data_IF_319958915703
#
_entry.id   IF_319958915703
#
_cell.length_a   1.000
_cell.length_b   1.000
_cell.length_c   1.000
_cell.angle_alpha   90.00
_cell.angle_beta   90.00
_cell.angle_gamma   90.00
#
_symmetry.space_group_name_H-M   'P 1'
#
loop_
_entity.id
_entity.type
_entity.pdbx_description
1 polymer ?
#
# COMPACT_ATOMS: atom_id res chain seq x y z
N UNK A 1 42.29 -19.68 -25.28
CA UNK A 1 43.02 -20.51 -23.90
C UNK A 1 43.20 -21.80 -24.46
N UNK A 2 44.50 -22.57 -24.26
CA UNK A 2 44.83 -23.74 -24.30
C UNK A 2 44.26 -24.49 -23.30
N UNK A 3 43.91 -25.53 -23.45
CA UNK A 3 43.74 -26.81 -22.65
C UNK A 3 44.70 -27.04 -21.34
N UNK A 4 46.09 -26.45 -21.56
CA UNK A 4 46.72 -27.00 -20.94
C UNK A 4 46.68 -26.11 -19.53
N UNK A 5 46.72 -24.73 -19.85
CA UNK A 5 46.14 -23.47 -18.90
C UNK A 5 45.52 -23.59 -18.10
N UNK A 6 44.70 -24.67 -18.19
CA UNK A 6 44.13 -25.00 -17.08
C UNK A 6 44.41 -26.21 -15.46
N UNK A 7 45.40 -26.77 -16.09
CA UNK A 7 46.14 -27.59 -15.18
C UNK A 7 47.20 -26.89 -14.69
N UNK A 8 47.11 -27.03 -13.02
CA UNK A 8 48.16 -26.42 -11.95
C UNK A 8 47.19 -25.15 -11.62
N UNK A 9 45.94 -24.96 -11.91
CA UNK A 9 45.61 -23.65 -11.20
C UNK A 9 44.54 -24.29 -10.43
N UNK A 10 43.99 -23.39 -9.39
CA UNK A 10 42.93 -22.92 -8.75
C UNK A 10 41.91 -23.29 -9.87
N UNK A 11 41.10 -24.40 -9.49
CA UNK A 11 39.53 -24.38 -10.07
C UNK A 11 38.49 -23.76 -9.67
N UNK A 12 37.81 -22.69 -10.22
CA UNK A 12 36.67 -21.79 -9.96
C UNK A 12 35.71 -22.00 -11.35
N UNK A 13 34.90 -22.74 -10.61
CA UNK A 13 33.43 -23.11 -11.39
C UNK A 13 32.55 -22.16 -11.01
N UNK A 14 31.52 -21.38 -11.75
CA UNK A 14 30.10 -20.73 -12.16
C UNK A 14 29.13 -22.33 -12.95
N UNK A 15 28.41 -22.31 -11.93
CA UNK A 15 27.26 -23.38 -12.17
C UNK A 15 26.28 -22.31 -12.63
N UNK A 16 25.79 -22.68 -13.99
CA UNK A 16 24.39 -21.99 -14.30
C UNK A 16 23.41 -22.89 -14.86
N UNK A 17 21.91 -23.12 -14.47
CA UNK A 17 21.10 -23.50 -14.59
C UNK A 17 21.19 -24.91 -13.35
N UNK A 18 20.83 -26.39 -13.96
CA UNK A 18 20.88 -27.38 -13.03
C UNK A 18 21.55 -27.13 -11.45
N UNK A 19 20.45 -27.18 -10.46
CA UNK A 19 21.55 -27.14 -9.09
C UNK A 19 22.17 -28.72 -8.90
N UNK A 20 21.94 -30.17 -9.40
CA UNK A 20 22.43 -31.21 -9.60
C UNK A 20 24.01 -31.24 -9.11
N UNK A 21 24.53 -30.26 -10.17
CA UNK A 21 26.51 -30.10 -10.52
C UNK A 21 27.06 -29.16 -9.31
N UNK A 22 25.97 -28.70 -8.08
CA UNK A 22 26.46 -27.91 -7.33
C UNK A 22 26.81 -29.01 -6.00
N UNK A 23 26.48 -30.30 -5.75
CA UNK A 23 26.48 -31.11 -5.14
C UNK A 23 27.87 -32.24 -5.39
N UNK A 24 28.41 -32.23 -6.66
CA UNK A 24 29.34 -32.86 -7.26
C UNK A 24 30.83 -32.11 -6.56
N UNK A 25 30.42 -30.49 -7.42
CA UNK A 25 31.59 -29.45 -7.08
C UNK A 25 31.80 -29.39 -5.43
N UNK A 26 30.78 -29.68 -4.87
CA UNK A 26 30.85 -29.26 -3.12
C UNK A 26 31.41 -30.23 -2.72
N UNK A 27 31.30 -32.06 -3.28
CA UNK A 27 31.52 -33.16 -2.69
C UNK A 27 33.76 -32.73 -3.09
N UNK A 28 34.19 -32.64 -4.47
CA UNK A 28 35.34 -32.34 -4.71
C UNK A 28 35.69 -30.90 -4.41
N UNK A 29 35.06 -30.19 -3.08
CA UNK A 29 35.71 -28.72 -3.01
C UNK A 29 36.26 -27.87 -3.86
N UNK A 30 35.50 -28.39 -5.13
CA UNK A 30 36.09 -27.30 -5.81
C UNK A 30 35.15 -26.29 -5.97
N UNK A 31 36.09 -24.86 -5.51
CA UNK A 31 35.13 -23.33 -5.43
C UNK A 31 34.36 -23.03 -6.51
N UNK A 32 33.22 -22.93 -6.47
CA UNK A 32 32.06 -22.67 -7.09
C UNK A 32 31.12 -21.26 -6.69
N UNK A 33 30.73 -21.06 -7.80
CA UNK A 33 29.13 -20.38 -7.66
C UNK A 33 28.13 -20.77 -8.62
N UNK A 34 27.23 -21.10 -7.92
CA UNK A 34 25.74 -21.65 -8.23
C UNK A 34 25.00 -20.29 -8.63
N UNK A 35 24.63 -19.99 -10.23
CA UNK A 35 23.73 -19.15 -10.41
C UNK A 35 22.12 -20.00 -10.69
N UNK A 36 20.97 -19.43 -10.28
CA UNK A 36 19.63 -20.28 -11.04
C UNK A 36 19.33 -19.39 -11.86
N UNK A 37 19.68 -19.67 -13.07
CA UNK A 37 19.39 -18.72 -14.60
C UNK A 37 18.35 -19.66 -14.83
N UNK A 38 17.33 -18.48 -14.54
CA UNK A 38 16.00 -18.48 -15.53
C UNK A 38 15.93 -17.84 -16.43
N UNK A 39 15.57 -18.30 -17.66
CA UNK A 39 14.86 -17.31 -18.96
C UNK A 39 13.92 -16.01 -18.62
N UNK A 40 14.38 -14.53 -19.35
CA UNK A 40 13.60 -13.38 -18.69
C UNK A 40 12.62 -13.69 -19.25
N UNK A 41 11.15 -13.38 -18.58
CA UNK A 41 9.99 -13.47 -18.43
C UNK A 41 9.38 -14.88 -18.61
N UNK A 42 10.26 -15.50 -17.70
CA UNK A 42 9.49 -17.01 -18.01
C UNK A 42 10.08 -17.68 -19.18
N UNK A 43 10.58 -17.07 -20.20
CA UNK A 43 10.86 -18.00 -21.69
C UNK A 43 9.60 -16.91 -22.54
N UNK A 44 8.34 -16.31 -21.99
CA UNK A 44 7.53 -15.63 -23.00
C UNK A 44 7.91 -14.86 -23.71
N UNK A 45 7.91 -15.43 -25.38
CA UNK A 45 8.21 -14.47 -26.62
C UNK A 45 7.93 -13.51 -26.59
N UNK A 46 6.69 -13.09 -26.70
CA UNK A 46 5.98 -11.35 -26.79
C UNK A 46 6.45 -10.54 -26.04
N UNK A 47 7.04 -10.88 -24.20
CA UNK A 47 7.50 -10.47 -23.20
C UNK A 47 8.88 -10.09 -23.53
N UNK A 48 9.67 -11.44 -23.76
CA UNK A 48 11.33 -10.81 -24.39
C UNK A 48 11.26 -10.00 -25.72
N UNK A 49 10.34 -9.81 -26.74
CA UNK A 49 10.09 -9.06 -27.94
C UNK A 49 10.10 -7.18 -27.12
N UNK A 50 8.96 -7.22 -26.14
CA UNK A 50 9.28 -6.08 -25.61
C UNK A 50 9.96 -5.11 -24.79
N UNK A 51 11.16 -6.49 -24.12
CA UNK A 51 11.95 -6.16 -22.75
C UNK A 51 13.36 -5.84 -24.10
N UNK A 52 13.30 -6.16 -25.17
CA UNK A 52 13.79 -5.80 -25.85
C UNK A 52 13.63 -4.63 -26.80
N UNK A 53 12.70 -4.15 -27.12
CA UNK A 53 12.26 -2.88 -27.61
C UNK A 53 12.41 -1.79 -26.88
N UNK A 54 12.53 -1.79 -25.53
CA UNK A 54 12.57 -1.09 -24.31
C UNK A 54 14.22 -1.04 -23.91
N UNK A 55 14.79 -2.03 -24.27
CA UNK A 55 16.43 -2.02 -24.53
C UNK A 55 17.01 -0.53 -24.89
N UNK A 56 16.50 -0.66 -25.81
CA UNK A 56 17.16 0.54 -26.78
C UNK A 56 16.84 1.86 -26.16
N UNK A 57 16.16 2.03 -25.09
CA UNK A 57 15.43 3.03 -24.42
C UNK A 57 16.24 3.52 -22.96
N UNK A 58 17.09 2.13 -22.68
CA UNK A 58 18.08 2.06 -21.43
C UNK A 58 18.28 3.25 -20.84
N UNK A 59 18.58 4.11 -21.44
CA UNK A 59 19.79 5.47 -21.01
C UNK A 59 18.62 6.24 -20.66
N UNK A 60 17.64 6.90 -21.28
CA UNK A 60 16.51 7.40 -21.18
C UNK A 60 15.36 7.27 -19.85
N UNK A 61 15.20 5.51 -20.02
CA UNK A 61 14.87 5.14 -18.53
C UNK A 61 15.22 5.02 -17.19
N UNK A 62 16.51 4.83 -17.12
CA UNK A 62 17.94 5.27 -15.84
C UNK A 62 17.47 6.69 -15.61
N UNK A 63 17.38 7.37 -16.61
CA UNK A 63 17.49 8.87 -16.05
C UNK A 63 16.05 9.51 -15.04
N UNK A 64 15.09 9.46 -16.29
CA UNK A 64 13.65 8.91 -15.64
C UNK A 64 13.64 8.20 -14.74
N UNK A 65 14.30 7.06 -13.78
CA UNK A 65 14.11 6.26 -12.17
C UNK A 65 14.91 6.74 -11.53
N UNK A 66 15.98 7.89 -11.77
CA UNK A 66 16.56 8.08 -10.95
C UNK A 66 16.08 9.95 -10.90
N UNK A 67 14.97 10.21 -11.36
CA UNK A 67 14.49 11.41 -11.25
C UNK A 67 13.54 11.46 -10.58
N UNK A 68 12.54 9.64 -10.60
CA UNK A 68 11.50 9.41 -9.79
C UNK A 68 12.15 9.25 -8.37
N UNK A 69 12.66 8.06 -8.66
CA UNK A 69 13.99 8.14 -7.05
C UNK A 69 13.67 9.07 -5.85
N UNK A 70 14.40 9.95 -6.93
CA UNK A 70 14.99 11.51 -6.21
C UNK A 70 13.88 11.93 -5.63
N UNK A 71 12.83 12.22 -6.65
CA UNK A 71 11.21 13.25 -5.88
C UNK A 71 10.76 12.07 -5.01
N UNK A 72 10.67 11.09 -4.81
CA UNK A 72 9.87 10.12 -4.13
C UNK A 72 11.03 10.67 -2.53
N UNK A 73 12.49 10.01 -2.99
CA UNK A 73 12.77 10.31 -1.53
C UNK A 73 12.97 11.33 -0.91
N UNK A 74 13.34 12.88 -1.52
CA UNK A 74 13.03 14.08 -1.20
C UNK A 74 11.79 14.60 -0.37
N UNK A 75 10.80 14.21 -0.44
CA UNK A 75 9.36 14.31 -0.07
C UNK A 75 9.68 14.20 1.47
N UNK A 76 9.31 15.65 1.53
CA UNK A 76 8.78 15.77 3.20
C UNK A 76 7.69 16.69 3.38
N UNK A 77 6.95 15.09 3.68
CA UNK A 77 5.22 14.98 4.10
C UNK A 77 5.31 15.20 5.48
N UNK A 78 4.14 16.20 5.90
CA UNK A 78 3.65 16.62 7.43
C UNK A 78 2.03 16.55 7.11
N UNK A 79 1.53 15.64 8.52
CA UNK A 79 0.05 15.92 8.26
C UNK A 79 -0.43 17.50 8.97
N UNK A 80 -1.12 18.26 8.38
CA UNK A 80 -1.41 19.35 8.68
C UNK A 80 -2.57 19.49 9.24
N UNK A 81 -3.33 19.18 9.74
CA UNK A 81 -5.05 19.40 9.99
C UNK A 81 -5.66 17.68 9.32
N UNK A 82 -7.64 18.22 9.90
CA UNK A 82 -8.14 17.18 9.29
C UNK A 82 -9.18 18.07 9.00
N UNK A 83 -10.18 18.02 7.61
CA UNK A 83 -11.07 18.93 7.11
C UNK A 83 -12.09 17.77 6.80
N UNK A 84 -12.96 18.24 6.20
CA UNK A 84 -14.21 17.65 5.49
C UNK A 84 -13.98 17.05 4.56
N UNK A 85 -13.98 16.09 3.69
CA UNK A 85 -13.45 15.40 2.12
C UNK A 85 -13.73 16.32 0.92
N UNK A 86 -15.50 16.91 1.32
CA UNK A 86 -15.59 18.20 0.13
C UNK A 86 -15.11 19.43 0.11
N UNK A 87 -14.57 20.11 1.31
CA UNK A 87 -13.46 21.01 1.31
C UNK A 87 -12.25 20.80 0.72
N UNK A 88 -11.41 19.86 0.36
CA UNK A 88 -10.57 19.74 0.13
C UNK A 88 -9.77 18.58 -0.33
N UNK A 89 -10.43 17.63 -0.67
CA UNK A 89 -10.34 16.61 -1.68
C UNK A 89 -10.80 16.68 -3.22
N UNK A 90 -9.79 16.76 -4.26
CA UNK A 90 -10.13 17.55 -5.81
C UNK A 90 -10.99 16.73 -6.56
N UNK A 91 -11.85 17.57 -6.78
CA UNK A 91 -13.19 17.09 -7.78
C UNK A 91 -13.84 16.27 -7.27
N UNK A 92 -13.99 16.57 -6.05
CA UNK A 92 -15.01 15.65 -5.12
C UNK A 92 -16.46 16.28 -5.42
N UNK A 93 -17.81 15.52 -5.74
CA UNK A 93 -18.73 16.44 -6.07
C UNK A 93 -19.86 15.88 -5.08
N UNK A 94 -21.16 16.33 -4.91
CA UNK A 94 -21.68 16.11 -3.76
C UNK A 94 -22.37 14.89 -4.01
N UNK A 95 -22.48 14.37 -5.05
CA UNK A 95 -23.29 12.70 -5.56
C UNK A 95 -22.04 11.99 -5.54
N UNK A 96 -21.03 12.02 -5.41
CA UNK A 96 -20.01 10.97 -5.44
C UNK A 96 -19.43 9.96 -4.24
N UNK A 97 -18.94 9.34 -4.14
CA UNK A 97 -18.67 8.24 -3.10
C UNK A 97 -17.15 7.91 -3.89
N UNK A 98 -16.14 7.67 -3.01
CA UNK A 98 -14.54 7.14 -3.78
C UNK A 98 -14.53 5.91 -3.14
N UNK A 99 -13.75 4.61 -3.56
CA UNK A 99 -13.54 3.61 -3.24
C UNK A 99 -11.91 3.08 -3.39
N UNK A 100 -11.34 2.37 -2.86
CA UNK A 100 -10.40 1.63 -2.91
C UNK A 100 -10.22 0.63 -4.23
N UNK A 101 -8.51 0.85 -4.51
CA UNK A 101 -9.02 -0.51 -6.26
C UNK A 101 -8.99 0.75 -7.33
N UNK A 102 -8.78 0.01 -8.51
CA UNK A 102 -9.64 0.41 -9.53
C UNK A 102 -10.86 0.84 -10.12
N UNK A 103 -11.32 1.51 -10.77
CA UNK A 103 -12.58 1.71 -11.06
C UNK A 103 -13.69 0.50 -11.27
N UNK A 104 -14.59 0.06 -10.57
CA UNK A 104 -15.13 -1.21 -11.10
C UNK A 104 -16.92 -0.16 -10.62
N UNK A 105 -17.99 -1.20 -11.74
CA UNK A 105 -18.93 -0.99 -11.40
C UNK A 105 -19.79 -1.32 -10.06
N UNK A 106 -20.77 -0.64 -9.61
CA UNK A 106 -21.46 -0.53 -8.24
C UNK A 106 -21.77 -2.49 -8.06
N UNK A 107 -22.73 -2.71 -9.16
CA UNK A 107 -22.89 -4.44 -9.66
C UNK A 107 -21.96 -5.35 -9.24
N UNK A 108 -21.01 -4.62 -9.41
CA UNK A 108 -19.53 -6.00 -9.39
C UNK A 108 -18.88 -5.63 -8.52
N UNK A 109 -19.30 -4.97 -7.65
CA UNK A 109 -18.56 -4.66 -6.48
C UNK A 109 -18.24 -5.60 -5.09
N UNK A 110 -17.39 -5.61 -4.54
CA UNK A 110 -17.52 -6.92 -3.47
C UNK A 110 -18.10 -6.17 -2.44
N UNK A 111 -18.72 -7.49 -1.70
CA UNK A 111 -19.73 -7.35 -0.58
C UNK A 111 -19.40 -5.92 0.49
N UNK A 112 -18.17 -6.33 1.02
CA UNK A 112 -17.71 -4.93 2.07
C UNK A 112 -17.70 -3.76 1.86
N UNK A 113 -17.45 -3.20 0.06
CA UNK A 113 -17.58 -1.85 -0.77
C UNK A 113 -19.35 -1.87 -0.95
N UNK A 114 -19.68 -2.71 -0.99
CA UNK A 114 -21.32 -2.35 -1.20
C UNK A 114 -22.11 -1.95 -0.01
N UNK A 115 -21.61 -3.22 1.18
CA UNK A 115 -21.71 -2.88 2.47
C UNK A 115 -21.28 -1.13 3.37
N UNK A 116 -20.16 -0.84 3.15
CA UNK A 116 -19.51 0.67 2.96
C UNK A 116 -20.39 1.62 2.02
N UNK A 117 -20.56 1.77 0.79
CA UNK A 117 -21.38 2.32 0.06
C UNK A 117 -22.98 3.07 0.82
N UNK A 118 -23.70 1.86 1.16
CA UNK A 118 -24.45 1.97 1.34
C UNK A 118 -25.05 2.57 2.89
N UNK A 119 -23.90 2.32 4.01
CA UNK A 119 -23.20 3.30 5.09
C UNK A 119 -22.93 5.13 4.99
N UNK A 120 -22.09 4.61 3.61
CA UNK A 120 -22.29 6.21 3.26
C UNK A 120 -23.11 6.95 3.09
N UNK A 121 -24.44 6.50 1.71
CA UNK A 121 -25.05 7.04 1.63
C UNK A 121 -26.50 6.99 2.41
N UNK A 122 -26.21 6.83 4.05
CA UNK A 122 -27.20 6.77 5.07
C UNK A 122 -26.35 7.62 6.02
N UNK A 123 -24.91 8.15 5.95
CA UNK A 123 -23.80 8.64 6.68
C UNK A 123 -24.03 10.23 5.98
N UNK A 124 -24.28 10.26 4.81
CA UNK A 124 -24.73 11.82 4.02
C UNK A 124 -26.43 11.99 4.02
N UNK A 125 -27.18 11.10 4.69
CA UNK A 125 -28.70 11.54 4.95
C UNK A 125 -29.47 11.58 3.34
N UNK A 126 -28.59 10.75 2.28
CA UNK A 126 -29.36 10.82 0.85
C UNK A 126 -30.09 9.97 0.74
N UNK A 127 -30.33 8.83 1.95
CA UNK A 127 -31.41 8.00 1.71
C UNK A 127 -32.09 7.52 3.82
N UNK A 128 -32.68 7.26 3.78
CA UNK A 128 -33.43 6.87 5.15
C UNK A 128 -32.91 5.72 5.93
N UNK A 129 -33.78 4.66 4.84
CA UNK A 129 -33.67 3.33 4.66
C UNK A 129 -32.31 2.58 4.12
N UNK A 130 -32.05 1.21 4.51
CA UNK A 130 -31.00 0.27 3.52
C UNK A 130 -31.53 0.24 2.23
N UNK A 131 -32.78 -0.24 2.02
CA UNK A 131 -33.58 -0.25 0.86
C UNK A 131 -33.37 0.74 -0.01
N UNK A 132 -33.39 1.85 0.72
CA UNK A 132 -33.38 3.52 -0.49
C UNK A 132 -32.24 3.47 -0.66
N UNK A 133 -30.96 3.60 0.31
CA UNK A 133 -29.93 3.24 0.05
C UNK A 133 -29.63 2.39 -1.12
N UNK A 134 -29.76 1.00 -1.06
CA UNK A 134 -29.44 0.34 -2.15
C UNK A 134 -30.14 0.40 -3.17
N UNK A 135 -31.45 1.34 -3.37
CA UNK A 135 -31.79 1.89 -4.78
C UNK A 135 -31.82 2.77 -5.40
N UNK A 136 -30.46 4.35 -4.91
CA UNK A 136 -30.14 4.61 -4.77
C UNK A 136 -28.65 4.51 -5.40
N UNK A 137 -27.88 3.47 -4.94
CA UNK A 137 -26.54 2.73 -5.24
C UNK A 137 -26.31 2.40 -6.67
N UNK A 138 -27.60 1.41 -7.01
CA UNK A 138 -27.98 0.96 -7.93
C UNK A 138 -28.43 2.35 -9.01
N UNK A 139 -28.88 3.06 -9.03
CA UNK A 139 -29.95 4.00 -10.07
C UNK A 139 -29.05 4.59 -10.63
N UNK A 140 -27.77 4.88 -10.32
CA UNK A 140 -26.60 5.63 -11.50
C UNK A 140 -26.90 7.31 -10.98
N UNK A 141 -27.73 7.45 -10.05
CA UNK A 141 -27.37 8.73 -9.43
C UNK A 141 -25.75 9.56 -8.63
N UNK A 142 -25.54 7.90 -7.84
CA UNK A 142 -24.55 8.45 -7.30
C UNK A 142 -22.96 8.02 -8.34
N UNK A 143 -21.78 8.65 -8.36
CA UNK A 143 -20.86 8.41 -9.16
C UNK A 143 -19.75 7.51 -8.29
N UNK A 144 -19.21 6.78 -8.38
CA UNK A 144 -18.29 5.89 -8.15
C UNK A 144 -16.98 6.10 -8.56
N UNK A 145 -15.94 6.64 -7.85
CA UNK A 145 -14.58 6.55 -8.76
C UNK A 145 -13.23 6.18 -7.54
N UNK A 146 -12.65 5.75 -8.24
CA UNK A 146 -11.13 5.17 -6.90
C UNK A 146 -10.64 6.70 -6.48
N UNK A 147 -10.10 6.37 -5.03
CA UNK A 147 -9.54 7.22 -4.21
C UNK A 147 -8.37 7.73 -5.40
N UNK A 148 -7.46 6.84 -5.92
CA UNK A 148 -6.10 7.47 -6.53
C UNK A 148 -6.27 8.52 -7.32
N UNK A 149 -7.84 8.67 -8.16
CA UNK A 149 -7.65 9.60 -8.89
C UNK A 149 -8.17 11.08 -8.31
N UNK A 150 -8.40 10.90 -7.45
CA UNK A 150 -8.55 12.18 -6.15
C UNK A 150 -7.63 12.51 -5.42
N UNK A 151 -6.20 12.35 -5.64
CA UNK A 151 -5.26 12.44 -4.47
C UNK A 151 -5.98 11.56 -3.03
N UNK A 152 -6.17 10.62 -2.87
CA UNK A 152 -7.06 10.00 -1.70
C UNK A 152 -6.89 8.45 -1.67
N UNK A 153 -6.21 8.13 -0.48
CA UNK A 153 -6.47 6.33 -0.19
C UNK A 153 -7.31 5.82 0.97
N UNK A 154 -7.63 5.21 0.71
CA UNK A 154 -8.70 4.15 1.96
C UNK A 154 -8.72 2.21 2.42
N UNK A 155 -7.83 2.11 3.64
CA UNK A 155 -8.02 0.84 3.69
C UNK A 155 -9.48 -0.05 3.63
N UNK A 156 -9.28 -1.27 3.12
CA UNK A 156 -10.58 -2.14 2.97
C UNK A 156 -11.50 -1.46 1.51
N UNK A 157 -12.42 -0.97 2.18
CA UNK A 157 -13.35 -0.68 1.34
C UNK A 157 -13.07 0.30 0.18
N UNK A 158 -12.42 1.51 1.24
CA UNK A 158 -12.12 2.47 1.00
C UNK A 158 -12.69 3.71 1.06
N UNK A 159 -13.76 3.36 1.18
CA UNK A 159 -15.18 4.45 0.83
C UNK A 159 -14.82 5.81 1.90
N UNK A 160 -15.11 6.76 0.92
CA UNK A 160 -14.69 7.95 0.86
C UNK A 160 -16.02 8.99 0.38
N UNK A 161 -16.77 9.60 1.21
CA UNK A 161 -17.61 10.27 0.74
C UNK A 161 -17.65 12.01 1.44
N UNK A 162 -18.46 12.91 0.52
CA UNK A 162 -18.53 14.31 0.98
C UNK A 162 -17.98 14.83 2.16
N UNK A 163 -19.09 14.53 3.44
CA UNK A 163 -19.19 15.08 4.56
C UNK A 163 -17.90 14.45 5.52
N UNK A 164 -17.37 13.63 5.20
CA UNK A 164 -16.42 12.46 5.81
C UNK A 164 -14.88 13.02 6.03
N UNK A 165 -14.97 12.87 7.40
CA UNK A 165 -13.43 13.80 7.77
C UNK A 165 -12.26 13.11 7.47
N UNK A 166 -11.23 13.85 6.46
CA UNK A 166 -9.78 13.19 6.07
C UNK A 166 -8.64 13.92 6.98
N UNK A 167 -7.79 13.01 6.68
CA UNK A 167 -6.69 13.52 7.53
C UNK A 167 -5.65 14.64 5.90
N UNK A 168 -5.30 15.27 6.21
CA UNK A 168 -4.40 16.55 5.09
C UNK A 168 -3.15 16.29 5.36
N UNK A 169 -2.14 15.40 4.55
CA UNK A 169 -0.87 15.44 4.37
C UNK A 169 -0.56 16.34 3.21
N UNK A 170 0.19 17.15 3.60
CA UNK A 170 1.14 18.21 2.27
C UNK A 170 2.17 17.95 2.69
N UNK A 171 2.88 17.89 0.61
CA UNK A 171 4.27 17.13 0.12
C UNK A 171 5.01 18.80 0.58
N UNK A 172 5.60 19.27 1.80
CA UNK A 172 6.14 20.72 1.62
C UNK A 172 7.22 20.75 0.42
N UNK A 173 8.06 19.41 0.41
CA UNK A 173 9.20 19.44 -0.85
C UNK A 173 8.40 20.09 -2.60
N UNK A 174 7.28 19.41 -2.88
CA UNK A 174 6.59 18.92 -4.04
C UNK A 174 5.35 19.98 -4.39
N UNK A 175 4.41 20.30 -3.26
CA UNK A 175 3.49 21.24 -3.48
C UNK A 175 2.44 20.33 -3.46
N UNK A 176 2.08 19.18 -3.17
CA UNK A 176 0.81 18.09 -3.41
C UNK A 176 0.70 17.83 -2.56
N UNK A 177 -0.74 17.28 -2.25
CA UNK A 177 -1.32 16.80 -1.31
C UNK A 177 -2.06 15.46 -1.02
N UNK A 178 -2.18 14.71 -0.15
CA UNK A 178 -3.12 13.24 0.15
C UNK A 178 -3.91 13.18 0.91
N UNK A 179 -5.17 11.83 0.88
CA UNK A 179 -6.20 11.93 2.07
C UNK A 179 -6.10 10.69 2.20
N UNK A 180 -7.08 10.73 3.29
CA UNK A 180 -7.57 9.27 3.97
C UNK A 180 -8.26 9.82 5.00
N UNK A 181 -9.47 8.87 5.24
CA UNK A 181 -10.54 9.09 6.41
C UNK A 181 -9.82 8.54 7.63
N UNK A 182 -10.57 9.00 8.68
CA UNK A 182 -9.99 8.60 10.00
C UNK A 182 -10.37 7.38 10.20
N UNK A 183 -9.37 6.66 10.92
CA UNK A 183 -9.27 5.06 10.72
C UNK A 183 -10.19 4.74 11.85
N UNK A 184 -11.54 4.34 11.91
CA UNK A 184 -12.44 3.93 13.13
C UNK A 184 -12.04 2.40 13.71
N UNK A 185 -11.30 1.74 13.54
CA UNK A 185 -10.59 0.49 14.40
C UNK A 185 -10.85 -0.54 13.44
N UNK A 186 -10.67 -1.59 14.49
CA UNK A 186 -10.69 -3.24 14.22
C UNK A 186 -12.85 -3.49 14.49
N UNK A 187 -13.26 -4.46 13.53
CA UNK A 187 -14.66 -5.65 13.62
C UNK A 187 -15.43 -4.73 13.02
N UNK A 188 -16.71 -4.44 13.62
CA UNK A 188 -18.21 -3.60 12.55
C UNK A 188 -17.73 -2.40 12.29
N UNK A 189 -17.23 -2.04 11.32
CA UNK A 189 -16.92 -0.50 11.35
C UNK A 189 -17.32 -0.33 9.43
N UNK A 190 -17.17 0.86 9.05
CA UNK A 190 -17.67 1.25 7.75
C UNK A 190 -16.56 0.76 6.88
N UNK A 191 -15.27 1.08 6.80
CA UNK A 191 -14.67 0.46 5.76
C UNK A 191 -14.41 -1.37 5.73
N UNK A 192 -15.12 -1.94 6.20
CA UNK A 192 -15.31 -3.34 6.61
C UNK A 192 -16.94 -3.67 5.72
N UNK A 193 -17.68 -2.67 5.37
CA UNK A 193 -19.30 -3.12 5.24
C UNK A 193 -20.04 -2.55 6.66
N UNK A 194 -19.72 -2.65 7.27
CA UNK A 194 -20.60 -2.03 8.79
C UNK A 194 -21.58 -0.88 8.41
N UNK A 195 -22.74 -0.80 8.71
CA UNK A 195 -23.42 0.03 8.50
C UNK A 195 -24.74 0.19 9.27
N UNK A 196 -24.78 -0.29 10.56
CA UNK A 196 -25.68 -0.54 11.71
C UNK A 196 -25.41 1.02 12.37
N UNK A 197 -26.76 1.74 13.44
CA UNK A 197 -26.52 3.15 13.78
C UNK A 197 -25.22 2.79 14.83
N UNK A 198 -25.12 2.12 15.31
CA UNK A 198 -23.60 2.39 16.08
C UNK A 198 -22.68 2.98 15.49
N UNK A 199 -22.03 2.51 13.82
CA UNK A 199 -21.27 2.91 13.08
C UNK A 199 -21.27 3.91 12.75
N UNK A 200 -22.50 4.55 12.41
CA UNK A 200 -23.07 5.59 11.54
C UNK A 200 -22.92 6.93 12.73
N UNK A 201 -23.50 7.09 14.05
CA UNK A 201 -22.80 7.11 15.31
C UNK A 201 -21.33 8.02 15.09
N UNK A 202 -20.64 6.73 15.40
CA UNK A 202 -19.27 7.00 15.59
C UNK A 202 -18.96 7.50 14.60
N UNK A 203 -19.33 7.68 12.94
CA UNK A 203 -19.02 8.34 11.98
C UNK A 203 -18.74 9.75 12.26
N UNK A 204 -20.53 9.89 13.04
CA UNK A 204 -20.71 11.28 12.74
C UNK A 204 -20.12 12.34 14.19
N UNK A 205 -19.75 11.35 15.28
CA UNK A 205 -18.65 11.81 16.65
C UNK A 205 -17.07 12.35 15.90
N UNK A 206 -17.15 10.91 14.82
CA UNK A 206 -15.72 11.86 14.11
C UNK A 206 -15.49 13.12 13.62
N UNK A 207 -16.41 13.58 12.93
CA UNK A 207 -16.65 14.65 11.89
C UNK A 207 -17.07 15.72 13.05
N UNK A 208 -18.24 15.69 14.17
CA UNK A 208 -18.33 16.67 14.96
C UNK A 208 -17.34 17.05 16.36
N UNK A 209 -16.93 15.97 16.70
CA UNK A 209 -15.94 16.15 18.02
C UNK A 209 -14.68 15.57 17.81
N UNK A 210 -14.07 14.90 17.32
CA UNK A 210 -12.54 14.39 16.78
C UNK A 210 -12.03 15.42 15.77
N UNK A 211 -12.64 15.45 14.85
CA UNK A 211 -11.91 16.12 13.67
C UNK A 211 -11.37 17.77 13.84
N UNK A 212 -12.64 18.62 14.51
CA UNK A 212 -12.30 20.02 14.66
C UNK A 212 -11.08 19.98 16.07
N UNK A 213 -11.61 19.07 16.92
CA UNK A 213 -10.33 19.14 18.17
C UNK A 213 -8.77 18.60 17.51
N UNK A 214 -8.71 17.78 16.56
CA UNK A 214 -7.48 17.30 16.40
C UNK A 214 -6.90 18.41 15.10
N UNK A 215 -8.06 18.63 14.38
CA UNK A 215 -7.48 19.95 13.46
C UNK A 215 -6.68 21.26 14.26
N UNK A 216 -7.49 21.37 15.38
CA UNK A 216 -7.01 22.76 16.27
C UNK A 216 -5.55 22.09 16.76
N UNK A 217 -5.85 20.82 17.18
CA UNK A 217 -4.19 20.03 18.30
C UNK A 217 -3.22 20.65 17.47
N UNK A 218 -3.22 19.62 15.67
CA UNK A 218 -2.62 19.52 15.09
C UNK A 218 -1.63 21.20 14.57
N UNK A 219 -2.39 22.04 14.47
CA UNK A 219 -2.04 23.32 13.94
C UNK A 219 -1.58 23.80 15.07
N UNK A 220 -1.46 23.70 16.60
CA UNK A 220 -1.29 24.40 17.47
C UNK A 220 0.65 23.77 17.66
N UNK A 221 0.94 22.47 16.64
CA UNK A 221 2.07 22.09 17.18
C UNK A 221 3.02 22.20 15.56
N UNK A 222 2.35 22.82 15.05
CA UNK A 222 2.99 23.12 13.42
C UNK A 222 3.04 22.19 12.86
N UNK A 223 2.12 21.09 12.90
CA UNK A 223 1.74 19.76 11.66
C UNK A 223 2.86 18.45 12.57
N UNK A 224 2.53 17.24 11.99
CA UNK A 224 3.70 16.20 12.24
C UNK A 224 4.00 15.78 11.10
N UNK A 225 5.04 15.47 11.38
CA UNK A 225 6.31 14.80 10.84
C UNK A 225 6.10 13.25 10.55
N UNK A 226 5.53 13.00 9.85
CA UNK A 226 4.43 11.36 9.10
C UNK A 226 6.09 10.34 9.17
N UNK A 227 7.49 11.35 8.39
CA UNK A 227 8.06 10.23 7.91
C UNK A 227 8.86 9.74 9.17
N UNK A 228 9.24 10.57 9.75
CA UNK A 228 10.13 10.49 11.05
C UNK A 228 9.48 9.31 12.31
N UNK A 229 7.92 9.69 12.10
CA UNK A 229 7.04 8.45 13.34
C UNK A 229 7.26 7.18 12.44
N UNK A 230 7.37 7.26 11.06
CA UNK A 230 7.33 5.87 10.06
C UNK A 230 8.75 5.06 10.53
N UNK A 231 9.75 6.35 10.30
CA UNK A 231 11.64 5.41 11.21
C UNK A 231 11.76 4.75 12.26
N UNK A 232 11.06 5.87 13.12
CA UNK A 232 10.75 5.41 14.51
C UNK A 232 10.69 3.84 14.51
N UNK A 233 8.97 3.78 14.29
CA UNK A 233 8.08 2.91 14.36
C UNK A 233 9.00 1.30 13.95
N UNK A 234 9.34 1.64 12.34
CA UNK A 234 10.32 0.60 12.00
C UNK A 234 11.22 -0.29 12.95
N UNK A 235 11.83 1.07 13.81
CA UNK A 235 13.28 0.48 14.54
C UNK A 235 12.95 0.05 15.94
N UNK A 236 11.09 -0.30 15.89
CA UNK A 236 10.49 -0.24 17.36
C UNK A 236 9.94 -1.63 17.02
N UNK A 237 9.94 -2.17 15.69
CA UNK A 237 9.16 -3.34 15.72
C UNK A 237 7.60 -3.22 14.30
N UNK A 238 7.41 -2.05 13.90
CA UNK A 238 6.48 -2.43 13.18
C UNK A 238 6.60 -2.14 11.58
N UNK A 239 5.85 -2.35 10.60
CA UNK A 239 5.95 -2.02 9.51
C UNK A 239 5.17 -1.27 9.09
N UNK A 240 4.51 -0.68 9.51
CA UNK A 240 3.42 -0.10 9.10
C UNK A 240 2.52 0.36 8.27
N UNK A 241 2.23 -1.23 8.16
CA UNK A 241 0.68 -1.88 7.41
C UNK A 241 -0.41 -2.68 7.97
N UNK A 242 -0.01 -4.03 8.50
CA UNK A 242 -0.63 -4.28 8.91
C UNK A 242 -0.02 -4.36 10.61
N UNK A 243 1.03 -4.40 11.26
CA UNK A 243 1.30 -3.68 12.23
C UNK A 243 1.57 -2.02 12.80
N UNK A 244 1.07 -1.17 13.21
CA UNK A 244 0.71 -0.15 13.15
C UNK A 244 1.08 0.62 14.94
N UNK A 245 1.33 -0.76 15.90
CA UNK A 245 1.26 -0.25 17.09
C UNK A 245 2.14 0.95 17.81
N UNK A 246 3.36 0.28 17.75
CA UNK A 246 4.40 1.41 17.71
C UNK A 246 4.46 2.43 16.86
N UNK A 247 4.31 2.43 15.73
CA UNK A 247 3.54 3.94 14.76
C UNK A 247 2.24 5.17 15.92
N UNK A 248 1.47 4.52 16.19
CA UNK A 248 0.23 4.66 16.64
C UNK A 248 0.53 5.47 18.07
N UNK A 249 1.34 4.49 18.98
CA UNK A 249 2.28 5.24 20.11
C UNK A 249 2.54 6.62 20.57
N UNK A 250 3.99 6.88 19.28
CA UNK A 250 4.03 7.81 18.79
C UNK A 250 3.53 8.41 18.22
N UNK A 251 2.58 8.76 17.54
CA UNK A 251 1.80 9.58 16.74
C UNK A 251 0.92 9.77 17.89
N UNK A 252 0.59 9.54 19.05
CA UNK A 252 -0.18 9.75 20.42
C UNK A 252 0.34 10.53 20.98
N UNK A 253 1.59 10.66 20.83
CA UNK A 253 2.76 10.80 21.99
C UNK A 253 3.38 12.49 21.59
N UNK A 254 2.94 12.74 19.91
CA UNK A 254 3.31 14.11 19.06
C UNK A 254 1.80 15.19 19.34
N UNK A 255 0.63 14.26 19.14
CA UNK A 255 -0.32 15.30 19.14
C UNK A 255 -1.04 15.08 20.78
N UNK A 256 -0.64 14.90 21.46
CA UNK A 256 -1.25 14.81 22.99
C UNK A 256 -0.78 16.46 23.62
N UNK A 257 0.56 16.97 23.27
CA UNK A 257 0.53 18.18 23.77
C UNK A 257 -0.25 19.24 23.00
N UNK A 258 -0.69 19.32 21.35
CA UNK A 258 -1.60 20.18 21.20
C UNK A 258 -3.68 19.81 21.82
N UNK A 259 -3.60 18.61 21.74
CA UNK A 259 -5.14 18.02 22.32
C UNK A 259 -4.90 18.78 23.84
N UNK A 260 -3.58 19.25 24.98
CA UNK A 260 -3.92 19.64 25.91
C UNK A 260 -4.07 21.27 25.82
N UNK A 261 -3.31 21.36 24.94
CA UNK A 261 -2.89 23.17 24.96
C UNK A 261 -4.55 23.89 23.97
N UNK A 262 -5.23 23.05 23.34
CA UNK A 262 -6.67 23.41 22.07
C UNK A 262 -7.58 24.01 23.46
N UNK A 263 -8.42 24.90 23.07
CA UNK A 263 -9.48 24.82 23.67
C UNK A 263 -11.04 24.20 24.18
N UNK A 264 -11.03 22.96 23.13
CA UNK A 264 -11.97 21.84 23.34
C UNK A 264 -11.99 21.48 25.31
N UNK A 265 -13.12 20.90 25.78
CA UNK A 265 -13.60 20.68 26.71
C UNK A 265 -12.79 19.06 27.17
N UNK A 266 -12.22 19.29 28.69
CA UNK A 266 -11.84 18.10 29.17
C UNK A 266 -12.35 16.83 28.68
N UNK A 267 -13.70 16.88 28.84
CA UNK A 267 -14.12 15.45 28.04
C UNK A 267 -14.07 14.91 26.38
N UNK A 268 -13.89 15.77 26.00
CA UNK A 268 -13.87 16.02 24.49
C UNK A 268 -12.39 15.56 23.92
N UNK A 269 -11.63 16.02 24.85
CA UNK A 269 -10.46 15.90 24.84
C UNK A 269 -9.52 14.17 25.46
N UNK A 270 -10.38 13.87 26.23
CA UNK A 270 -9.83 12.10 27.07
C UNK A 270 -10.85 11.17 25.81
N UNK A 271 -11.86 11.89 25.95
CA UNK A 271 -12.65 11.00 24.56
C UNK A 271 -11.57 10.49 23.18
N UNK A 272 -11.20 11.72 22.66
CA UNK A 272 -9.99 11.95 21.60
C UNK A 272 -8.53 10.95 21.69
N UNK A 273 -8.58 10.89 22.66
CA UNK A 273 -6.99 10.44 23.24
C UNK A 273 -7.07 8.93 23.59
N UNK A 274 -8.34 8.44 24.35
CA UNK A 274 -9.05 7.19 24.21
C UNK A 274 -9.46 6.72 23.40
N UNK A 275 -9.94 7.28 22.14
CA UNK A 275 -10.01 6.82 20.60
C UNK A 275 -8.49 6.05 19.46
N UNK A 276 -7.94 7.18 20.15
CA UNK A 276 -6.63 6.93 19.39
C UNK A 276 -5.84 5.83 20.58
N UNK A 277 -5.70 5.64 21.52
CA UNK A 277 -4.90 5.15 22.18
C UNK A 277 -5.68 3.34 22.08
N UNK A 278 -6.90 3.40 21.91
CA UNK A 278 -7.54 1.72 22.23
C UNK A 278 -7.14 1.34 19.98
N UNK A 279 -7.11 2.24 19.26
CA UNK A 279 -6.85 1.86 17.80
C UNK A 279 -5.62 1.40 17.34
N UNK A 280 -5.16 0.41 17.60
CA UNK A 280 -3.96 0.41 17.23
C UNK A 280 -3.50 0.10 15.81
N UNK A 281 -4.09 0.25 14.90
CA UNK A 281 -4.33 0.58 13.90
C UNK A 281 -4.55 2.04 13.21
N UNK A 282 -4.58 3.20 14.07
CA UNK A 282 -5.22 4.21 14.06
C UNK A 282 -3.97 4.91 12.79
N UNK A 283 -2.55 4.44 13.02
CA UNK A 283 -1.44 4.82 11.63
C UNK A 283 -1.51 4.37 10.50
N UNK A 284 -2.23 3.68 10.56
CA UNK A 284 -2.40 3.01 9.35
C UNK A 284 -3.18 4.10 7.64
N UNK A 285 -4.10 5.22 8.49
CA UNK A 285 -4.65 5.76 7.65
C UNK A 285 -3.73 7.14 7.79
N UNK A 286 -2.43 7.08 8.47
CA UNK A 286 -1.19 7.97 8.25
C UNK A 286 -0.25 8.09 7.11
N UNK A 287 0.25 6.59 7.17
CA UNK A 287 1.03 5.93 6.30
C UNK A 287 0.44 6.00 4.77
N UNK A 288 -0.41 5.59 5.14
CA UNK A 288 -1.25 5.01 3.46
C UNK A 288 -1.13 6.98 2.76
N UNK A 289 -2.00 7.64 3.08
CA UNK A 289 -1.54 8.84 2.88
C UNK A 289 -0.11 9.84 2.60
N UNK A 290 0.81 9.21 3.49
CA UNK A 290 2.47 9.65 3.45
C UNK A 290 2.82 9.30 1.90
N UNK A 291 2.73 7.87 2.00
CA UNK A 291 2.88 7.12 0.79
C UNK A 291 2.72 7.29 -0.37
N UNK A 292 1.13 8.03 -0.87
CA UNK A 292 0.58 8.38 -1.61
C UNK A 292 1.08 9.43 -2.13
N UNK A 293 1.44 10.94 -1.31
CA UNK A 293 1.68 11.90 -1.32
C UNK A 293 3.33 12.02 -1.51
N UNK A 294 4.03 11.28 -1.36
CA UNK A 294 5.63 10.83 -1.84
C UNK A 294 5.24 10.49 -3.25
N UNK A 295 4.49 9.37 -3.71
CA UNK A 295 4.55 8.63 -4.69
C UNK A 295 4.27 9.51 -5.95
N UNK A 296 3.13 10.31 -5.58
CA UNK A 296 2.09 11.00 -6.78
C UNK A 296 3.60 12.20 -7.12
N UNK A 297 4.16 12.80 -6.10
CA UNK A 297 5.41 13.56 -6.83
C UNK A 297 5.94 12.75 -8.20
N UNK A 298 6.28 11.53 -8.22
CA UNK A 298 6.80 11.03 -9.40
C UNK A 298 5.72 10.47 -10.26
N UNK A 299 4.38 10.70 -9.99
CA UNK A 299 3.50 10.29 -11.20
C UNK A 299 3.95 10.93 -12.79
N UNK A 300 3.66 10.47 -13.56
CA UNK A 300 3.76 11.04 -15.13
C UNK A 300 5.46 11.79 -15.54
N UNK A 301 6.23 10.87 -15.29
CA UNK A 301 7.74 11.06 -15.63
C UNK A 301 7.62 10.08 -16.92
N UNK A 302 8.10 10.80 -17.94
CA UNK A 302 7.89 9.84 -18.98
C UNK A 302 9.42 9.16 -18.93
N UNK A 303 8.83 7.80 -19.79
CA UNK A 303 9.97 6.69 -19.24
C UNK A 303 10.44 6.57 -18.03
N UNK A 304 10.09 6.42 -17.21
CA UNK A 304 9.89 6.06 -15.76
C UNK A 304 9.27 4.43 -15.93
N UNK A 305 9.75 3.78 -15.51
CA UNK A 305 9.48 2.39 -15.52
C UNK A 305 8.72 1.95 -13.85
N UNK A 306 8.96 2.77 -12.95
CA UNK A 306 8.75 2.93 -11.64
C UNK A 306 6.95 3.08 -11.18
N UNK A 307 6.44 1.58 -10.32
CA UNK A 307 5.37 1.35 -9.86
C UNK A 307 4.78 3.00 -9.18
N UNK A 308 3.71 3.41 -9.35
CA UNK A 308 3.04 4.62 -8.61
C UNK A 308 2.07 3.81 -7.59
N UNK A 309 1.34 3.08 -8.21
CA UNK A 309 0.12 2.68 -7.34
C UNK A 309 0.19 0.86 -7.22
N UNK A 310 -0.33 0.56 -6.81
CA UNK A 310 -0.61 -0.87 -6.27
C UNK A 310 -2.40 -0.60 -5.47
N UNK A 311 -3.34 -1.06 -5.81
CA UNK A 311 -4.19 -1.27 -4.74
C UNK A 311 -5.47 -2.13 -5.81
N UNK A 312 -6.58 -2.51 -4.80
CA UNK A 312 -7.79 -3.27 -4.73
C UNK A 312 -9.36 -2.87 -4.57
N UNK A 313 -9.63 -3.79 -5.40
CA UNK A 313 -10.92 -2.98 -5.06
C UNK A 313 -12.02 -4.33 -4.62
N UNK A 314 -11.12 -5.80 -4.17
CA UNK A 314 -12.04 -7.17 -3.56
C UNK A 314 -12.54 -7.77 -4.92
N UNK A 315 -12.23 -7.41 -5.97
CA UNK A 315 -12.78 -8.52 -7.58
C UNK A 315 -11.49 -7.85 -8.40
N UNK A 316 -10.36 -7.39 -8.81
CA UNK A 316 -9.16 -6.61 -9.21
C UNK A 316 -8.16 -5.73 -8.78
N UNK A 317 -7.50 -6.31 -9.06
CA UNK A 317 -5.95 -5.85 -8.71
C UNK A 317 -5.62 -4.93 -9.73
N UNK A 318 -5.02 -3.64 -9.00
CA UNK A 318 -4.13 -2.63 -10.62
C UNK A 318 -3.15 -2.35 -9.78
N UNK A 319 -2.37 -1.48 -10.96
CA UNK A 319 -1.22 -0.95 -10.86
C UNK A 319 -1.36 0.39 -11.75
N UNK A 320 -0.57 0.97 -11.73
CA UNK A 320 -0.28 2.41 -11.96
C UNK A 320 1.60 2.62 -12.07
N UNK A 321 2.08 3.44 -13.22
CA UNK A 321 3.46 3.19 -13.72
C UNK A 321 3.56 4.61 -14.00
N UNK A 322 5.00 5.30 -13.70
CA UNK A 322 5.05 6.50 -13.79
C UNK A 322 4.94 6.75 -15.30
N UNK A 323 5.61 6.23 -15.88
CA UNK A 323 5.67 6.50 -17.46
C UNK A 323 4.60 6.22 -17.94
N UNK A 324 3.51 6.21 -17.58
CA UNK A 324 2.02 5.07 -18.07
C UNK A 324 0.97 6.08 -18.19
N UNK A 325 0.88 7.69 -18.05
CA UNK A 325 0.03 8.31 -18.28
C UNK A 325 -1.26 8.27 -17.31
N UNK A 326 -0.96 7.56 -15.99
CA UNK A 326 -1.82 7.17 -15.16
C UNK A 326 -2.53 5.99 -15.66
N UNK A 327 -2.70 5.17 -16.57
CA UNK A 327 -3.24 4.41 -17.10
C UNK A 327 -3.13 2.91 -15.84
N UNK A 328 -4.00 2.49 -15.30
CA UNK A 328 -4.59 1.33 -14.99
C UNK A 328 -4.46 -0.30 -15.48
N UNK A 329 -3.64 -0.80 -14.95
CA UNK A 329 -3.17 -2.14 -15.41
C UNK A 329 -3.69 -3.39 -14.72
N UNK A 330 -4.75 -3.57 -14.82
CA UNK A 330 -5.70 -4.31 -13.91
C UNK A 330 -5.65 -6.06 -14.29
N UNK A 331 -5.83 -7.16 -13.37
CA UNK A 331 -6.31 -8.08 -13.36
C UNK A 331 -7.41 -8.53 -12.14
N UNK A 332 -7.94 -10.12 -12.24
CA UNK A 332 -8.48 -10.05 -10.16
C UNK A 332 -7.38 -10.81 -10.04
N UNK A 333 -8.00 -9.82 -8.50
CA UNK A 333 -7.04 -9.89 -7.23
C UNK A 333 -6.99 -11.58 -6.71
N UNK A 334 -6.25 -11.70 -6.20
CA UNK A 334 -5.67 -12.76 -5.33
C UNK A 334 -6.25 -12.83 -3.99
N UNK A 335 -6.77 -14.00 -3.21
CA UNK A 335 -7.25 -14.03 -2.01
C UNK A 335 -5.43 -13.99 -1.61
N UNK A 336 -5.62 -13.65 -0.29
CA UNK A 336 -4.84 -13.27 0.66
C UNK A 336 -4.20 -15.00 1.23
N UNK A 337 -3.05 -15.57 1.51
CA UNK A 337 -2.77 -16.10 2.13
C UNK A 337 -1.92 -15.99 3.28
N UNK A 338 -2.68 -16.97 4.71
CA UNK A 338 -1.86 -16.52 6.00
C UNK A 338 -3.09 -17.19 7.12
N UNK A 339 -3.08 -16.66 8.68
CA UNK A 339 -4.10 -17.04 9.38
C UNK A 339 -5.24 -16.64 9.55
N UNK A 340 -6.26 -17.55 9.91
CA UNK A 340 -7.35 -16.93 10.00
C UNK A 340 -7.87 -17.07 11.69
N UNK A 341 -8.51 -16.41 12.00
CA UNK A 341 -8.76 -15.71 13.28
C UNK A 341 -9.79 -16.63 13.81
N UNK A 342 -10.04 -17.28 14.94
CA UNK A 342 -10.60 -18.57 15.64
C UNK A 342 -12.04 -18.36 14.60
N UNK A 343 -12.71 -19.26 14.65
CA UNK A 343 -13.99 -19.62 13.93
C UNK A 343 -14.43 -19.22 12.36
N UNK A 344 -13.15 -19.04 11.94
CA UNK A 344 -13.08 -18.49 10.26
C UNK A 344 -12.38 -19.23 9.30
N UNK A 345 -12.96 -19.28 7.73
CA UNK A 345 -11.65 -20.25 6.88
C UNK A 345 -11.83 -19.13 5.89
N UNK A 346 -10.67 -20.21 4.84
CA UNK A 346 -10.45 -19.45 3.42
C UNK A 346 -12.07 -19.02 2.91
N UNK A 347 -13.42 -19.76 3.14
CA UNK A 347 -14.74 -19.69 2.44
C UNK A 347 -14.95 -18.57 3.52
N UNK A 348 -14.38 -18.28 4.53
CA UNK A 348 -15.24 -16.77 4.74
C UNK A 348 -14.49 -15.10 3.94
N UNK A 349 -13.54 -15.79 3.60
CA UNK A 349 -12.47 -14.43 3.01
C UNK A 349 -13.20 -13.84 2.23
N UNK A 350 -12.83 -12.51 1.67
CA UNK A 350 -12.94 -11.86 0.50
C UNK A 350 -11.58 -11.76 -0.17
N UNK A 351 -11.73 -11.78 -1.50
CA UNK A 351 -10.21 -11.13 -2.42
C UNK A 351 -9.64 -9.88 -1.37
N UNK A 352 -8.06 -10.44 -2.29
CA UNK A 352 -7.65 -8.73 -1.50
C UNK A 352 -8.13 -7.12 -1.63
N UNK A 353 -8.45 -6.72 -0.81
CA UNK A 353 -9.27 -5.34 -0.67
C UNK A 353 -8.06 -3.97 0.19
N UNK A 354 -8.44 -2.87 -0.67
CA UNK A 354 -7.89 -1.45 -0.15
C UNK A 354 -6.79 -1.25 -0.86
N UNK A 355 -6.89 0.43 -0.37
CA UNK A 355 -5.25 0.71 -1.21
C UNK A 355 -4.12 0.60 -0.17
N UNK A 356 -3.89 0.44 0.60
CA UNK A 356 -3.17 0.22 1.39
C UNK A 356 -2.10 -0.67 0.78
N UNK A 357 -1.60 -1.45 -0.13
CA UNK A 357 -0.61 -1.79 -0.87
C UNK A 357 0.15 -0.64 -1.21
N UNK A 358 -0.60 0.67 -1.11
CA UNK A 358 0.87 1.47 -1.32
C UNK A 358 1.72 2.14 -0.66
N UNK A 359 1.79 1.54 0.69
CA UNK A 359 2.53 1.31 1.57
C UNK A 359 3.87 0.45 1.08
N UNK A 360 3.81 -0.90 0.18
CA UNK A 360 4.64 -1.66 -0.14
C UNK A 360 5.01 -0.67 -1.28
N UNK A 361 4.47 -0.28 -2.06
CA UNK A 361 4.59 0.47 -3.45
C UNK A 361 5.84 1.86 -2.62
N UNK A 362 5.43 2.31 -1.58
CA UNK A 362 6.77 3.00 -1.09
C UNK A 362 7.79 2.27 -0.13
N UNK A 363 7.86 1.14 -0.18
CA UNK A 363 9.17 0.20 0.11
C UNK A 363 8.48 0.24 1.64
N UNK A 364 7.42 0.90 2.61
CA UNK A 364 7.31 -0.32 3.84
C UNK A 364 6.41 -1.48 3.38
N UNK A 365 5.52 -2.07 5.03
CA UNK A 365 4.60 -2.95 5.25
C UNK A 365 5.51 -3.98 4.74
N UNK A 366 4.79 -4.98 3.68
CA UNK A 366 5.83 -6.31 3.18
C UNK A 366 7.45 -6.24 3.22
N UNK A 367 7.62 -4.88 2.64
CA UNK A 367 9.20 -4.67 2.27
C UNK A 367 9.75 -4.34 3.23
N UNK A 368 8.95 -4.14 4.67
CA UNK A 368 9.82 -3.72 5.87
C UNK A 368 9.07 -4.90 6.94
N UNK A 369 8.33 -6.27 6.57
CA UNK A 369 8.41 -7.21 7.45
C UNK A 369 9.72 -7.75 8.19
N UNK A 370 10.79 -7.77 7.91
CA UNK A 370 12.38 -8.07 8.88
C UNK A 370 12.30 -7.18 9.93
N UNK A 371 11.69 -5.80 9.89
CA UNK A 371 11.66 -4.96 10.99
C UNK A 371 10.54 -5.22 12.11
N UNK A 372 9.57 -6.46 11.77
CA UNK A 372 8.58 -6.42 12.45
C UNK A 372 8.22 -7.98 12.61
N UNK A 373 9.39 -9.25 13.26
CA UNK A 373 9.36 -10.52 12.77
C UNK A 373 8.01 -11.18 13.79
N UNK A 374 7.49 -10.22 14.65
CA UNK A 374 6.61 -11.08 15.52
C UNK A 374 4.90 -10.92 14.60
N UNK A 375 5.44 -10.32 13.22
CA UNK A 375 4.25 -10.37 12.19
C UNK A 375 3.74 -11.75 11.60
N UNK A 376 5.01 -12.87 11.77
CA UNK A 376 4.84 -14.07 11.72
C UNK A 376 3.70 -14.64 12.64
N UNK A 377 3.21 -14.19 13.24
CA UNK A 377 2.02 -14.93 14.47
C UNK A 377 0.65 -14.07 14.06
N UNK A 378 0.68 -13.58 13.04
CA UNK A 378 -0.53 -13.00 11.99
C UNK A 378 -0.80 -13.56 10.77
N UNK A 379 0.50 -13.46 10.23
CA UNK A 379 0.83 -13.88 8.42
C UNK A 379 1.15 -15.55 9.01
N UNK A 380 1.57 -15.70 9.72
CA UNK A 380 2.11 -17.44 9.30
C UNK A 380 4.00 -17.32 9.14
N UNK A 381 4.51 -18.60 9.09
CA UNK A 381 5.46 -18.93 8.29
C UNK A 381 6.55 -18.37 9.59
N UNK A 382 8.06 -18.21 9.37
CA UNK A 382 8.92 -18.15 10.43
C UNK A 382 9.51 -16.78 10.55
N UNK A 383 10.07 -16.35 11.09
CA UNK A 383 10.98 -15.28 11.15
C UNK A 383 11.98 -14.97 10.48
N UNK A 384 13.04 -16.03 9.99
CA UNK A 384 13.71 -15.90 9.09
C UNK A 384 13.08 -15.69 7.57
N UNK A 385 11.43 -16.37 7.24
CA UNK A 385 10.99 -15.61 6.05
C UNK A 385 10.56 -14.36 6.18
N UNK A 386 10.39 -13.64 6.98
CA UNK A 386 10.02 -12.01 7.09
C UNK A 386 11.53 -11.23 6.74
N UNK A 387 12.67 -11.70 7.72
CA UNK A 387 13.64 -11.13 7.21
C UNK A 387 14.02 -11.30 5.19
N UNK A 388 13.92 -12.58 4.94
CA UNK A 388 14.62 -13.01 3.43
C UNK A 388 13.01 -11.90 2.62
N UNK A 389 11.97 -12.13 2.72
CA UNK A 389 11.00 -11.06 1.71
C UNK A 389 11.85 -9.86 1.98
N UNK A 390 11.98 -9.26 3.35
CA UNK A 390 12.73 -7.42 3.20
C UNK A 390 14.31 -7.71 2.46
N UNK A 391 14.98 -9.01 2.01
CA UNK A 391 15.54 -9.13 1.45
C UNK A 391 15.68 -8.90 -0.20
N UNK A 392 14.70 -9.88 -0.04
CA UNK A 392 14.15 -10.23 -1.85
C UNK A 392 13.61 -9.12 -2.94
N UNK A 393 12.83 -8.09 -1.90
CA UNK A 393 12.64 -7.00 -2.78
C UNK A 393 13.27 -5.96 -3.03
N UNK A 394 14.83 -6.31 -2.75
CA UNK A 394 15.62 -5.23 -3.28
C UNK A 394 16.25 -5.88 -4.86
N UNK A 395 15.96 -7.12 -5.57
CA UNK A 395 15.68 -7.34 -6.46
C UNK A 395 14.73 -7.02 -7.75
N UNK A 396 13.81 -6.54 -7.21
CA UNK A 396 13.01 -5.55 -8.06
C UNK A 396 12.77 -4.33 -7.71
N UNK A 397 13.50 -3.93 -7.15
CA UNK A 397 13.58 -2.27 -6.79
C UNK A 397 14.71 -1.77 -7.28
N UNK A 398 14.56 -0.35 -7.67
CA UNK A 398 15.73 0.36 -8.12
C UNK A 398 16.45 1.60 -6.97
N UNK A 399 16.00 1.29 -5.62
CA UNK A 399 16.87 2.20 -4.82
C UNK A 399 16.29 1.79 -3.32
N UNK A 400 16.50 2.21 -2.19
CA UNK A 400 16.73 1.87 -0.89
C UNK A 400 16.51 3.08 -0.16
N UNK A 401 15.39 3.24 1.01
CA UNK A 401 15.01 3.96 1.55
C UNK A 401 16.18 4.55 2.75
N UNK A 402 16.77 5.23 2.79
CA UNK A 402 17.92 5.62 3.82
C UNK A 402 17.54 5.74 4.92
N UNK A 403 16.12 6.23 5.29
CA UNK A 403 15.52 6.80 6.90
C UNK A 403 14.89 5.30 7.20
N UNK A 404 14.68 4.61 6.42
CA UNK A 404 13.50 3.32 7.04
C UNK A 404 14.78 2.09 7.08
N UNK A 405 15.09 1.62 8.03
CA UNK A 405 16.11 0.79 8.29
C UNK A 405 15.92 0.09 9.69
N UNK A 406 15.87 -1.87 9.13
CA UNK A 406 15.92 -2.32 9.66
C UNK A 406 16.63 -3.26 10.74
N UNK A 407 16.23 -2.79 11.99
CA UNK A 407 17.87 -3.33 12.61
C UNK A 407 17.83 -5.02 12.60
N UNK A 408 16.81 -5.65 12.62
CA UNK A 408 17.71 -7.21 12.99
C UNK A 408 18.24 -7.66 11.39
N UNK A 409 18.21 -6.59 10.59
CA UNK A 409 19.32 -7.05 9.18
C UNK A 409 19.90 -5.71 9.19
N UNK A 410 21.19 -5.52 10.05
CA UNK A 410 21.77 -4.65 10.64
C UNK A 410 21.65 -3.56 9.76
N UNK A 411 20.71 -3.13 10.50
CA UNK A 411 20.00 -1.44 9.75
C UNK A 411 20.30 -1.50 8.21
N UNK A 412 19.60 -2.42 7.59
CA UNK A 412 19.93 -2.81 5.98
C UNK A 412 18.57 -1.51 5.75
N UNK A 413 18.65 -0.68 4.85
CA UNK A 413 17.84 0.02 4.58
C UNK A 413 16.67 -0.69 3.48
N UNK A 414 15.15 -0.30 3.77
CA UNK A 414 13.83 -0.81 2.73
C UNK A 414 14.12 -0.58 1.64
N UNK A 415 13.96 -1.41 0.54
CA UNK A 415 13.84 -1.35 -0.93
C UNK A 415 12.84 -0.76 -1.13
N UNK A 416 12.75 0.21 -2.46
CA UNK A 416 11.61 0.96 -2.71
C UNK A 416 11.84 1.38 -4.20
N UNK A 417 10.84 1.95 -4.88
CA UNK A 417 11.14 2.06 -6.38
C UNK A 417 10.80 0.79 -7.27
N UNK A 418 9.39 -0.19 -7.04
CA UNK A 418 9.47 -1.42 -7.48
C UNK A 418 9.29 -1.04 -9.42
N UNK A 419 10.47 -1.23 -9.91
CA UNK A 419 10.63 -1.76 -11.49
C UNK A 419 9.42 -2.85 -12.01
N UNK A 420 9.43 -2.08 -13.15
CA UNK A 420 8.33 -3.14 -14.26
C UNK A 420 9.27 -4.00 -14.79
N UNK A 421 10.31 -3.18 -15.07
CA UNK A 421 11.20 -4.42 -16.34
C UNK A 421 11.91 -5.21 -15.51
N UNK A 422 12.32 -5.56 -14.00
CA UNK A 422 12.90 -6.18 -13.03
C UNK A 422 12.09 -7.32 -12.35
N UNK A 423 10.32 -6.72 -12.00
CA UNK A 423 9.62 -7.83 -11.83
C UNK A 423 9.34 -8.70 -13.39
N UNK A 424 9.20 -8.06 -14.39
CA UNK A 424 8.95 -9.30 -15.19
C UNK A 424 10.09 -9.56 -15.81
N UNK A 425 11.15 -9.64 -15.72
CA UNK A 425 12.45 -10.40 -15.81
C UNK A 425 12.78 -11.37 -15.53
N UNK A 426 12.37 -10.91 -14.02
CA UNK A 426 13.00 -11.40 -12.73
C UNK A 426 11.71 -12.76 -12.61
N UNK A 427 10.84 -12.49 -12.79
CA UNK A 427 9.52 -13.19 -12.31
C UNK A 427 9.04 -13.15 -10.69
N UNK A 428 9.87 -12.30 -10.13
CA UNK A 428 9.33 -11.83 -8.43
C UNK A 428 8.74 -10.79 -8.59
N UNK A 429 7.32 -11.22 -7.61
CA UNK A 429 6.51 -10.56 -7.34
C UNK A 429 6.31 -9.36 -6.33
N UNK A 430 6.24 -8.37 -6.07
CA UNK A 430 6.09 -7.59 -4.15
C UNK A 430 4.88 -8.68 -3.85
N UNK A 431 5.45 -8.74 -2.51
CA UNK A 431 5.26 -8.75 -1.20
C UNK A 431 4.04 -8.06 -0.48
N UNK A 432 3.04 -8.33 -0.20
CA UNK A 432 2.25 -7.28 0.44
C UNK A 432 1.50 -8.21 1.71
N UNK A 433 1.88 -7.38 2.62
CA UNK A 433 1.39 -7.69 3.70
C UNK A 433 0.05 -6.77 4.63
N UNK A 434 -1.28 -7.85 4.66
CA UNK A 434 -2.46 -7.63 4.88
C UNK A 434 -3.64 -8.21 5.25
N UNK A 435 -4.05 -7.07 5.91
CA UNK A 435 -5.55 -7.92 6.43
C UNK A 435 -6.46 -8.38 5.57
N UNK A 436 -7.56 -9.88 5.66
CA UNK A 436 -8.67 -10.48 5.27
C UNK A 436 -9.60 -9.84 5.34
N UNK A 437 -10.71 -9.11 4.54
CA UNK A 437 -11.76 -9.07 5.12
C UNK A 437 -12.58 -10.10 5.11
N UNK A 438 -14.29 -9.98 5.93
CA UNK A 438 -14.74 -11.16 5.47
C UNK A 438 -15.42 -10.85 4.26
N UNK A 439 -15.83 -12.26 3.24
CA UNK A 439 -16.68 -11.31 2.01
C UNK A 439 -17.84 -10.69 2.24
N UNK A 440 -18.99 -11.33 3.43
CA UNK A 440 -20.13 -10.34 3.60
C UNK A 440 -19.87 -9.09 4.32
N UNK A 441 -20.99 -8.08 4.45
CA UNK A 441 -20.62 -6.81 4.76
C UNK A 441 -20.80 -6.89 6.14
N UNK A 442 -19.88 -6.09 6.89
CA UNK A 442 -19.97 -5.55 7.95
C UNK A 442 -19.79 -6.96 9.31
N UNK A 443 -18.63 -7.60 9.08
CA UNK A 443 -18.32 -8.87 10.02
C UNK A 443 -16.98 -8.73 10.75
N UNK A 444 -16.07 -8.07 9.69
CA UNK A 444 -14.94 -7.53 10.48
C UNK A 444 -13.72 -7.90 9.64
N UNK A 445 -12.64 -7.99 10.21
CA UNK A 445 -11.40 -8.88 9.74
C UNK A 445 -11.46 -10.01 10.27
N UNK A 446 -11.28 -11.29 9.27
CA UNK A 446 -11.26 -12.39 9.43
C UNK A 446 -9.95 -13.24 9.64
N UNK A 447 -9.02 -12.54 9.60
CA UNK A 447 -7.52 -12.85 9.24
C UNK A 447 -6.32 -12.24 8.79
N UNK A 448 -5.23 -12.95 8.53
CA UNK A 448 -4.32 -11.81 7.83
C UNK A 448 -2.78 -12.70 6.97
N UNK A 449 -2.50 -12.40 6.23
CA UNK A 449 -1.34 -12.92 5.46
C UNK A 449 -0.70 -12.33 4.39
N UNK A 450 0.13 -12.79 3.73
CA UNK A 450 0.70 -12.20 2.42
C UNK A 450 0.13 -12.32 1.55
N UNK A 451 0.02 -11.63 -0.06
CA UNK A 451 -0.21 -11.68 -0.80
C UNK A 451 0.37 -11.20 -1.63
N UNK A 452 0.88 -11.59 -3.26
CA UNK A 452 1.03 -10.94 -4.65
C UNK A 452 0.19 -10.27 -5.69
N UNK A 453 0.47 -9.00 -6.05
CA UNK A 453 0.16 -9.00 -6.92
C UNK A 453 -0.21 -9.77 -8.06
N UNK A 454 -0.81 -9.55 -8.74
CA UNK A 454 -0.90 -10.72 -10.37
C UNK A 454 -0.43 -10.34 -11.38
N UNK A 455 0.66 -11.36 -11.98
CA UNK A 455 2.09 -10.76 -12.72
C UNK A 455 1.37 -10.52 -14.10
N UNK A 456 0.33 -10.56 -14.67
CA UNK A 456 -0.42 -10.09 -15.79
C UNK A 456 -0.32 -8.68 -15.44
N UNK A 457 -0.85 -7.86 -14.60
CA UNK A 457 -0.97 -6.67 -14.29
C UNK A 457 0.19 -5.91 -14.98
N UNK A 458 1.25 -6.40 -14.51
CA UNK A 458 3.09 -6.20 -15.03
C UNK A 458 2.99 -6.57 -16.33
N UNK A 459 2.71 -7.73 -16.99
CA UNK A 459 3.00 -7.88 -18.33
C UNK A 459 2.58 -7.52 -18.98
N UNK A 460 0.92 -6.88 -18.92
CA UNK A 460 0.07 -5.59 -19.52
C UNK A 460 0.75 -4.30 -19.71
N UNK A 461 0.96 -3.80 -18.93
CA UNK A 461 1.73 -2.51 -18.02
C UNK A 461 3.41 -2.18 -19.25
N UNK A 462 4.03 -3.66 -19.22
CA UNK A 462 4.97 -3.65 -19.96
C UNK A 462 5.13 -3.71 -21.37
N UNK A 463 3.91 -4.18 -21.96
CA UNK A 463 3.44 -4.26 -23.13
C UNK A 463 3.19 -3.13 -23.80
N UNK A 464 1.84 -2.25 -22.91
CA UNK A 464 1.67 -0.92 -23.18
C UNK A 464 2.90 0.43 -22.96
N UNK A 465 3.46 -0.13 -22.31
CA UNK A 465 4.86 0.96 -22.20
C UNK A 465 6.03 0.65 -23.30
N UNK A 466 6.21 -0.40 -23.75
CA UNK A 466 6.94 -0.65 -24.96
C UNK A 466 6.19 -0.39 -26.20
N UNK A 467 4.67 -0.57 -25.96
CA UNK A 467 4.07 0.08 -27.33
C UNK A 467 4.13 1.57 -27.30
N UNK A 468 4.24 2.44 -26.51
CA UNK A 468 4.42 3.92 -26.43
C UNK A 468 5.63 4.63 -26.24
N UNK A 469 6.72 4.01 -26.15
CA UNK A 469 7.63 4.82 -26.26
C UNK A 469 8.21 5.89 -27.01
N UNK A 470 7.77 5.84 -28.13
CA UNK A 470 7.92 6.52 -29.28
C UNK A 470 7.08 8.05 -29.14
N UNK A 471 5.76 7.73 -28.15
CA UNK A 471 5.09 9.14 -27.79
C UNK A 471 5.54 9.90 -27.21
#
# INVERSE_FOLDING_TARGET
>A
MAINDLFGKELKVINIGSPSFVEDLKLQKVKHTHLDWRPPAGGDVSLIKALNKIELYRDKINDANEEMVKRVSSSEVKLIGLKLAKDVVPNLKEKMILHAGPWIEYKNMAGPVKGAIIGAILYEGWAKTHEEAAKLAESGEIKFEPCHEHCAVGPMAGILSPSMPVHVLYNETYGNYAYCTVNEGLGKVLRFGANSEDVLNRLRWIKTDFMPLMDESIKLIGGVDVKNIISQAIQMGDECHNRNKAATALFLKEVVTGITMSNFPLEQKLSAIQFIQKNEHYFLNLSMPFCKASLDAGRNIKYSTICTVMARNGVEFGIQISGCNNEWFTHQANFVQGLFFPGFTENDAARDLGDSAITETRGIGGFAMGSAPAIVQFVGGKVEDALNYSIQMNEICESTNQTFTIPPLDFRPTAFGIDLIKVVESNILPIINTGMAHKDPGVGQVGAGLVNPPYECFTKALKYFADHLED
#
